data_IF_945909429324
#
_entry.id   IF_945909429324
#
_cell.length_a   1.000
_cell.length_b   1.000
_cell.length_c   1.000
_cell.angle_alpha   90.00
_cell.angle_beta   90.00
_cell.angle_gamma   90.00
#
_symmetry.space_group_name_H-M   'P 1'
#
loop_
_entity.id
_entity.type
_entity.pdbx_description
1 polymer ?
#
# COMPACT_ATOMS: atom_id res chain seq x y z
N UNK A 1 21.68 9.16 0.30
CA UNK A 1 20.45 9.86 0.74
C UNK A 1 19.71 8.75 0.42
N UNK A 2 19.55 8.19 0.95
CA UNK A 2 18.56 7.05 0.98
C UNK A 2 16.98 7.49 1.45
N UNK A 3 16.36 7.76 0.16
CA UNK A 3 14.85 8.22 0.12
C UNK A 3 13.86 7.34 1.28
N UNK A 4 14.18 6.26 2.21
CA UNK A 4 13.72 5.91 3.49
C UNK A 4 13.86 7.11 4.70
N UNK A 5 12.52 7.77 4.51
CA UNK A 5 12.17 7.83 6.03
C UNK A 5 11.22 6.49 6.40
N UNK A 6 11.65 5.77 6.83
CA UNK A 6 11.61 5.10 8.58
C UNK A 6 12.47 5.09 9.21
N UNK A 7 11.43 5.36 10.23
CA UNK A 7 11.94 5.41 11.56
C UNK A 7 12.07 3.89 12.26
N UNK A 8 13.45 3.22 12.61
CA UNK A 8 13.44 2.01 13.33
C UNK A 8 14.84 2.50 13.92
N UNK A 9 14.67 3.09 14.81
CA UNK A 9 15.67 2.82 16.55
C UNK A 9 15.46 2.60 17.23
N UNK A 10 15.24 1.22 17.72
CA UNK A 10 15.11 1.06 19.32
C UNK A 10 16.87 0.23 19.48
N UNK A 11 17.55 0.95 19.97
CA UNK A 11 18.38 0.22 21.22
C UNK A 11 19.97 1.01 20.51
N UNK A 12 19.96 2.24 21.66
CA UNK A 12 21.28 3.01 22.16
C UNK A 12 20.52 3.84 23.40
N UNK A 13 20.75 3.60 24.47
CA UNK A 13 20.56 4.01 26.25
C UNK A 13 21.44 5.24 25.84
N UNK A 14 22.38 5.61 25.00
CA UNK A 14 23.82 6.61 25.19
C UNK A 14 23.14 7.98 24.11
N UNK A 15 22.08 7.45 23.72
CA UNK A 15 21.62 8.63 22.59
C UNK A 15 20.41 9.34 22.56
N UNK A 16 20.30 10.17 23.69
CA UNK A 16 18.92 10.54 23.91
C UNK A 16 18.68 12.16 23.31
N UNK A 17 19.97 12.62 22.79
CA UNK A 17 19.71 13.66 21.86
C UNK A 17 19.75 13.50 20.20
N UNK A 18 19.43 11.98 20.11
CA UNK A 18 19.51 12.11 18.29
C UNK A 18 17.95 11.74 17.70
N UNK A 19 17.12 12.18 18.75
CA UNK A 19 15.53 11.60 18.28
C UNK A 19 14.67 12.95 17.99
N UNK A 20 15.24 13.61 17.51
CA UNK A 20 15.13 15.10 17.05
C UNK A 20 14.89 15.37 15.35
N UNK A 21 15.82 14.70 15.09
CA UNK A 21 16.01 14.75 13.41
C UNK A 21 14.42 14.44 12.55
N UNK A 22 13.73 14.88 12.60
CA UNK A 22 12.94 14.88 11.51
C UNK A 22 13.57 14.64 9.86
N UNK A 23 13.96 13.55 9.71
CA UNK A 23 14.32 13.63 8.11
C UNK A 23 13.14 14.10 6.89
N UNK A 24 12.25 14.66 6.98
CA UNK A 24 11.33 15.42 6.47
C UNK A 24 11.30 16.98 6.45
N UNK A 25 11.38 17.37 5.47
CA UNK A 25 11.10 18.89 5.05
C UNK A 25 10.12 18.93 4.19
N UNK A 26 9.29 20.33 4.93
CA UNK A 26 7.76 20.74 4.11
C UNK A 26 8.70 21.81 3.16
N UNK A 27 8.96 21.08 2.06
CA UNK A 27 9.09 22.20 0.91
C UNK A 27 7.87 22.59 0.06
N UNK A 28 6.93 22.55 -0.14
CA UNK A 28 5.43 23.09 0.01
C UNK A 28 4.95 24.18 0.78
N UNK A 29 4.33 24.89 -0.27
CA UNK A 29 2.91 25.39 0.42
C UNK A 29 2.19 24.78 1.12
N UNK A 30 1.17 25.52 1.93
CA UNK A 30 0.14 25.08 2.31
C UNK A 30 -0.77 25.03 1.48
N UNK A 31 -1.09 26.16 0.64
CA UNK A 31 -2.34 25.52 -0.55
C UNK A 31 -2.04 25.03 -1.71
N UNK A 32 -0.61 24.80 -1.84
CA UNK A 32 -0.27 23.34 -2.81
C UNK A 32 -0.54 22.58 -2.51
N UNK A 33 -0.09 22.29 -1.37
CA UNK A 33 -0.56 20.72 -0.70
C UNK A 33 -1.47 20.38 -0.35
N UNK A 34 -2.59 21.17 -0.25
CA UNK A 34 -3.63 20.87 -0.26
C UNK A 34 -4.86 20.64 -1.70
N UNK A 35 -4.15 21.68 -2.59
CA UNK A 35 -4.15 21.48 -4.01
C UNK A 35 -4.19 20.29 -4.34
N UNK A 36 -3.14 19.46 -4.25
CA UNK A 36 -2.42 18.24 -4.58
C UNK A 36 -2.73 17.09 -3.78
N UNK A 37 -3.20 17.27 -2.47
CA UNK A 37 -4.03 16.38 -2.03
C UNK A 37 -5.60 15.82 -2.92
N UNK A 38 -6.06 17.05 -3.24
CA UNK A 38 -7.16 16.97 -3.57
C UNK A 38 -7.33 16.53 -4.98
N UNK A 39 -6.46 16.90 -6.17
CA UNK A 39 -5.81 16.11 -7.08
C UNK A 39 -5.68 14.75 -7.12
N UNK A 40 -5.10 14.52 -6.15
CA UNK A 40 -4.42 12.81 -6.12
C UNK A 40 -5.77 11.81 -6.25
N UNK A 41 -6.54 12.23 -4.65
CA UNK A 41 -7.55 11.55 -4.78
C UNK A 41 -8.75 11.45 -6.01
N UNK A 42 -9.15 12.74 -6.61
CA UNK A 42 -9.40 12.48 -7.53
C UNK A 42 -9.30 11.80 -9.10
N UNK A 43 -8.13 11.75 -8.88
CA UNK A 43 -6.87 10.69 -10.00
C UNK A 43 -7.59 9.27 -9.76
N UNK A 44 -7.04 9.14 -8.50
CA UNK A 44 -7.34 7.99 -7.52
C UNK A 44 -8.74 7.18 -7.59
N UNK A 45 -9.41 8.22 -7.52
CA UNK A 45 -11.16 7.86 -7.56
C UNK A 45 -11.31 7.69 -8.62
N UNK A 46 -10.91 8.41 -9.45
CA UNK A 46 -11.02 8.12 -11.68
C UNK A 46 -10.29 6.25 -11.85
N UNK A 47 -9.31 5.93 -11.34
CA UNK A 47 -8.70 4.82 -11.24
C UNK A 47 -9.68 3.96 -10.75
N UNK A 48 -9.93 3.89 -9.36
CA UNK A 48 -11.04 2.84 -8.42
C UNK A 48 -11.79 2.85 -9.59
N UNK A 49 -12.43 3.69 -9.83
CA UNK A 49 -13.96 3.45 -10.98
C UNK A 49 -13.55 2.74 -11.95
N UNK A 50 -12.57 2.62 -12.79
CA UNK A 50 -11.77 2.01 -13.79
C UNK A 50 -11.64 1.00 -13.54
N UNK A 51 -11.37 0.60 -12.36
CA UNK A 51 -10.70 -0.89 -12.14
C UNK A 51 -11.74 -1.50 -11.36
N UNK A 52 -12.44 -1.00 -10.64
CA UNK A 52 -13.21 -1.50 -9.64
C UNK A 52 -14.86 -1.42 -10.42
N UNK A 53 -15.65 -0.66 -11.40
CA UNK A 53 -16.64 -0.79 -11.79
C UNK A 53 -17.93 -0.46 -10.78
N UNK A 54 -18.78 -0.82 -11.18
CA UNK A 54 -20.11 -1.13 -10.62
C UNK A 54 -19.71 -1.01 -8.51
N UNK A 55 -18.43 -1.83 -8.29
CA UNK A 55 -18.39 -2.10 -7.02
C UNK A 55 -17.98 -0.98 -6.40
N UNK A 56 -17.69 0.40 -6.81
CA UNK A 56 -17.00 1.51 -6.55
C UNK A 56 -18.90 2.46 -5.82
N UNK A 57 -19.96 1.87 -6.87
CA UNK A 57 -20.95 2.83 -6.17
C UNK A 57 -21.56 1.65 -5.09
N UNK A 58 -21.92 0.50 -5.24
CA UNK A 58 -22.62 -0.37 -4.69
C UNK A 58 -21.74 -0.48 -3.35
N UNK A 59 -20.70 -0.49 -2.75
CA UNK A 59 -19.99 -0.49 -1.63
C UNK A 59 -19.20 1.11 -1.03
N UNK A 60 -19.69 2.09 -1.60
CA UNK A 60 -19.53 3.49 -1.59
C UNK A 60 -17.71 3.80 -1.13
N UNK A 61 -16.90 2.81 -2.19
CA UNK A 61 -15.26 2.75 -2.49
C UNK A 61 -14.84 4.35 -2.81
N UNK A 62 -14.22 4.44 -1.69
CA UNK A 62 -12.97 5.63 -2.08
C UNK A 62 -11.87 5.80 -1.44
N UNK A 63 -10.90 6.72 -2.37
CA UNK A 63 -9.52 6.75 -1.49
C UNK A 63 -10.08 8.61 -1.09
N UNK A 64 -9.23 8.69 0.75
CA UNK A 64 -9.32 10.10 0.99
C UNK A 64 -8.19 10.25 2.05
N UNK A 65 -7.38 8.93 2.27
CA UNK A 65 -6.16 9.31 2.77
C UNK A 65 -5.10 9.19 2.08
N UNK A 66 -3.88 9.71 2.19
CA UNK A 66 -2.73 9.70 1.23
C UNK A 66 -1.75 8.98 1.75
N UNK A 67 -0.80 7.96 1.88
CA UNK A 67 0.63 7.52 2.09
C UNK A 67 1.30 7.96 1.34
N UNK A 68 2.58 7.86 1.77
CA UNK A 68 4.21 7.83 0.97
C UNK A 68 3.83 6.79 -0.12
N UNK A 69 4.34 6.54 -1.12
CA UNK A 69 4.51 5.52 -1.91
C UNK A 69 5.93 5.12 -1.74
N UNK A 70 6.30 3.65 -1.94
CA UNK A 70 7.76 3.06 -1.63
C UNK A 70 7.72 2.12 -3.04
N UNK A 71 9.07 1.50 -3.05
CA UNK A 71 9.44 0.23 -4.48
C UNK A 71 9.26 -1.00 -3.50
N UNK A 72 9.47 -0.96 -2.08
CA UNK A 72 10.22 -2.25 -1.51
C UNK A 72 8.72 -2.87 -0.99
N UNK A 73 8.16 -3.60 -1.04
CA UNK A 73 7.29 -4.16 0.11
C UNK A 73 8.45 -4.73 1.42
N UNK A 74 7.77 -3.44 2.58
CA UNK A 74 9.24 -4.35 3.53
C UNK A 74 8.31 -3.33 4.75
N UNK A 75 8.30 -3.61 5.84
CA UNK A 75 9.50 -5.43 6.07
C UNK A 75 8.71 -6.35 5.78
N UNK A 76 7.44 -6.30 5.52
CA UNK A 76 6.30 -7.82 5.09
C UNK A 76 7.47 -8.31 3.77
N UNK A 77 6.52 -9.31 3.19
CA UNK A 77 7.25 -10.59 2.01
C UNK A 77 6.02 -10.97 1.44
N UNK A 78 6.53 -10.96 0.62
CA UNK A 78 5.94 -11.49 -1.01
C UNK A 78 4.48 -12.28 -0.42
N UNK A 79 4.50 -13.55 0.32
CA UNK A 79 3.48 -13.96 0.50
C UNK A 79 2.44 -13.69 1.92
N UNK A 80 2.53 -12.29 1.88
CA UNK A 80 1.80 -12.00 3.04
C UNK A 80 0.53 -11.25 2.15
N UNK A 81 -0.16 -10.36 3.05
CA UNK A 81 -1.69 -10.55 2.49
C UNK A 81 -0.97 -8.64 1.86
N UNK A 82 -0.12 -8.08 2.81
CA UNK A 82 0.56 -7.05 2.69
C UNK A 82 1.19 -6.59 1.42
N UNK A 83 1.71 -8.19 0.68
CA UNK A 83 2.19 -7.60 -0.22
C UNK A 83 1.76 -8.35 -1.62
N UNK A 84 1.24 -9.63 -1.72
CA UNK A 84 0.98 -10.32 -2.75
C UNK A 84 -0.33 -9.47 -3.15
N UNK A 85 -0.98 -8.52 -2.39
CA UNK A 85 -2.51 -8.21 -2.87
C UNK A 85 -2.75 -6.94 -3.48
N UNK A 86 -1.52 -6.05 -3.84
CA UNK A 86 -0.83 -4.91 -4.36
C UNK A 86 -1.88 -4.91 -5.86
N UNK A 87 -2.13 -4.01 -6.20
CA UNK A 87 -2.66 -3.49 -7.49
C UNK A 87 -1.19 -3.39 -8.15
N UNK A 88 -1.20 -3.11 -9.51
CA UNK A 88 -0.15 -2.39 -10.43
C UNK A 88 0.29 -0.87 -9.89
N UNK A 89 1.15 -0.77 -10.28
CA UNK A 89 1.45 0.58 -10.10
C UNK A 89 0.70 1.41 -11.73
N UNK A 90 0.24 2.88 -11.07
CA UNK A 90 -0.46 3.88 -12.16
C UNK A 90 0.66 4.35 -12.89
N UNK A 91 1.99 4.36 -12.49
CA UNK A 91 2.98 5.05 -13.36
C UNK A 91 3.48 4.07 -14.40
N UNK A 92 3.61 5.29 -15.51
CA UNK A 92 4.38 4.51 -16.98
C UNK A 92 5.31 3.49 -16.84
N UNK A 93 4.87 2.53 -17.68
CA UNK A 93 5.47 1.38 -17.62
C UNK A 93 6.89 1.29 -18.36
N UNK A 94 7.06 2.48 -18.68
CA UNK A 94 8.86 3.18 -19.68
C UNK A 94 9.43 4.24 -18.48
N UNK A 95 8.72 4.01 -16.94
CA UNK A 95 9.61 5.15 -16.14
C UNK A 95 10.95 5.05 -16.61
N UNK A 96 11.40 3.86 -15.80
CA UNK A 96 12.76 4.21 -16.55
C UNK A 96 13.52 3.52 -17.99
N UNK A 97 12.59 3.59 -18.84
CA UNK A 97 12.63 3.23 -20.46
C UNK A 97 13.06 1.27 -20.27
N UNK A 98 13.42 0.88 -21.02
CA UNK A 98 13.49 -0.73 -21.14
C UNK A 98 13.89 -1.60 -19.38
N UNK A 99 14.44 -0.76 -18.58
CA UNK A 99 14.89 -1.17 -17.35
C UNK A 99 13.54 -1.49 -16.23
N UNK A 100 12.48 -0.35 -16.53
CA UNK A 100 11.32 -1.01 -15.86
C UNK A 100 10.83 -1.86 -15.27
N UNK A 101 10.69 -2.11 -13.92
CA UNK A 101 10.75 -3.29 -13.16
C UNK A 101 11.60 -4.24 -13.66
N UNK A 102 12.33 -3.88 -14.02
CA UNK A 102 13.90 -4.96 -13.80
C UNK A 102 14.72 -5.07 -12.64
N UNK A 103 15.48 -6.03 -12.87
CA UNK A 103 16.87 -6.18 -11.23
C UNK A 103 18.06 -4.77 -11.76
N UNK A 104 17.89 -3.94 -12.63
CA UNK A 104 19.02 -3.37 -13.15
C UNK A 104 19.26 -2.12 -12.18
N UNK A 105 20.51 -1.51 -12.17
CA UNK A 105 20.72 -0.03 -11.18
C UNK A 105 21.36 -0.74 -9.98
N UNK A 106 21.58 0.40 -9.26
CA UNK A 106 22.82 0.06 -8.24
C UNK A 106 22.05 -1.04 -7.26
N UNK A 107 20.70 -1.34 -6.64
CA UNK A 107 20.16 -2.38 -5.73
C UNK A 107 19.13 -2.80 -6.96
N UNK A 108 18.55 -3.61 -6.24
CA UNK A 108 17.09 -4.61 -6.62
C UNK A 108 16.02 -3.77 -6.91
N UNK A 109 15.95 -2.83 -6.22
CA UNK A 109 14.88 -1.82 -6.21
C UNK A 109 14.81 -0.02 -7.36
N UNK A 110 16.30 0.16 -7.74
CA UNK A 110 16.43 1.18 -8.33
C UNK A 110 15.84 1.59 -9.47
N UNK A 111 15.03 0.40 -10.53
CA UNK A 111 14.18 0.63 -11.97
C UNK A 111 13.06 0.04 -11.17
N UNK A 112 12.32 0.03 -10.27
CA UNK A 112 10.80 -0.59 -9.92
C UNK A 112 10.27 0.83 -9.58
N UNK A 113 8.63 0.88 -10.09
CA UNK A 113 8.01 1.69 -9.81
C UNK A 113 7.54 1.46 -8.23
N UNK A 114 7.18 2.66 -7.76
CA UNK A 114 6.52 2.73 -6.53
C UNK A 114 5.41 2.37 -6.73
N UNK A 115 4.87 1.42 -5.68
CA UNK A 115 3.91 0.62 -5.65
C UNK A 115 3.37 0.27 -3.94
N UNK A 116 4.00 -0.41 -3.05
CA UNK A 116 4.05 -0.38 -1.37
C UNK A 116 3.84 1.44 -0.99
N UNK A 117 3.47 0.77 0.55
CA UNK A 117 3.13 2.08 1.64
C UNK A 117 4.47 2.53 1.81
N UNK A 118 4.34 3.63 2.11
CA UNK A 118 5.68 4.36 3.14
C UNK A 118 4.80 4.75 4.14
N UNK A 119 4.96 4.29 5.44
CA UNK A 119 4.40 5.48 6.57
C UNK A 119 5.38 6.17 6.83
N UNK A 120 5.95 6.90 6.03
CA UNK A 120 6.87 8.21 6.35
C UNK A 120 5.55 9.42 6.76
N UNK A 121 5.24 9.18 5.80
CA UNK A 121 4.10 10.68 5.71
C UNK A 121 2.62 9.98 5.46
N UNK A 122 1.49 10.82 5.91
CA UNK A 122 0.39 10.44 5.68
C UNK A 122 -0.80 11.84 5.58
N UNK A 123 -1.60 12.12 4.90
CA UNK A 123 -2.26 13.20 4.54
C UNK A 123 -4.15 12.74 4.38
N UNK A 124 -5.04 13.23 5.30
CA UNK A 124 -6.44 12.66 4.61
C UNK A 124 -7.30 13.63 5.97
N UNK A 125 -8.59 13.22 6.13
CA UNK A 125 -9.62 14.26 7.05
C UNK A 125 -9.27 13.38 8.00
N UNK A 126 -9.54 14.42 9.67
CA UNK A 126 -8.76 13.82 10.57
C UNK A 126 -10.20 11.93 10.58
N UNK A 127 -11.48 12.52 10.69
CA UNK A 127 -12.65 11.88 10.71
C UNK A 127 -12.16 9.85 10.27
N UNK A 128 -11.62 10.29 8.82
CA UNK A 128 -10.95 8.53 8.30
C UNK A 128 -9.69 8.14 8.78
N UNK A 129 -8.81 9.24 9.01
CA UNK A 129 -7.87 8.90 9.69
C UNK A 129 -7.83 7.91 11.06
N UNK A 130 -9.12 8.41 12.14
CA UNK A 130 -9.04 8.33 13.47
C UNK A 130 -9.78 7.05 13.29
N UNK A 131 -10.39 6.25 12.14
CA UNK A 131 -10.55 4.87 12.08
C UNK A 131 -9.50 4.20 11.43
N UNK A 132 -8.55 4.30 11.19
CA UNK A 132 -7.84 3.59 10.27
C UNK A 132 -6.74 3.57 11.26
N UNK A 133 -6.58 4.72 12.04
CA UNK A 133 -5.35 4.19 14.03
C UNK A 133 -6.14 3.36 14.06
N UNK A 134 -7.47 3.84 14.65
CA UNK A 134 -8.14 2.62 15.67
C UNK A 134 -8.04 1.30 15.22
N UNK A 135 -8.03 0.76 13.64
CA UNK A 135 -7.99 -0.25 13.31
C UNK A 135 -6.30 -1.03 13.26
N UNK A 136 -4.97 -0.05 13.04
CA UNK A 136 -3.77 0.00 13.18
C UNK A 136 -3.62 -0.27 14.59
N UNK A 137 -4.46 0.12 15.73
CA UNK A 137 -4.16 -0.11 17.02
C UNK A 137 -4.49 -1.34 17.56
N UNK A 138 -5.89 -1.81 16.85
CA UNK A 138 -6.20 -3.55 17.36
C UNK A 138 -4.61 -4.03 16.61
N UNK A 139 -4.74 -4.12 15.29
CA UNK A 139 -3.21 -4.88 15.17
C UNK A 139 -2.45 -4.73 15.93
N UNK A 140 -1.40 -4.12 16.58
CA UNK A 140 -0.88 -3.88 17.35
C UNK A 140 -1.07 -4.52 18.55
N UNK A 141 -2.22 -4.66 18.91
CA UNK A 141 -2.85 -5.35 20.13
C UNK A 141 -2.74 -6.60 19.86
N UNK A 142 -3.22 -7.15 18.95
CA UNK A 142 -3.03 -8.59 18.21
C UNK A 142 -2.07 -9.30 17.77
N UNK A 143 -0.61 -8.29 17.47
CA UNK A 143 0.37 -8.77 17.45
C UNK A 143 0.97 -9.62 18.40
N UNK A 144 1.48 -10.73 18.23
CA UNK A 144 2.33 -11.82 19.05
C UNK A 144 3.54 -11.29 18.51
N UNK A 145 4.59 -12.50 19.80
CA UNK A 145 5.82 -12.78 19.21
C UNK A 145 6.00 -13.05 18.19
N UNK A 146 5.34 -13.89 17.19
CA UNK A 146 5.83 -14.32 16.08
C UNK A 146 4.44 -14.29 15.54
N UNK A 147 4.31 -14.05 13.95
CA UNK A 147 3.42 -14.06 12.97
C UNK A 147 3.61 -15.34 12.46
N UNK A 148 2.46 -16.34 12.04
CA UNK A 148 2.50 -17.90 11.47
C UNK A 148 3.04 -17.21 9.57
N UNK A 149 3.08 -16.00 9.40
CA UNK A 149 3.39 -15.52 7.88
C UNK A 149 4.79 -14.76 8.24
N UNK A 150 5.81 -14.45 9.39
CA UNK A 150 6.71 -14.00 9.37
C UNK A 150 7.96 -15.38 8.96
N UNK A 151 8.85 -15.01 8.12
CA UNK A 151 10.33 -15.77 7.89
C UNK A 151 10.82 -16.11 8.72
N UNK A 152 10.60 -15.78 10.23
CA UNK A 152 10.83 -16.44 11.02
C UNK A 152 12.50 -15.77 11.24
N UNK A 153 12.97 -14.96 11.27
CA UNK A 153 14.43 -14.41 10.81
C UNK A 153 15.03 -13.97 12.19
N UNK A 154 13.79 -13.08 12.91
CA UNK A 154 13.96 -12.56 14.43
C UNK A 154 15.59 -11.75 13.81
N UNK A 155 15.28 -10.76 12.93
CA UNK A 155 16.21 -9.62 12.67
C UNK A 155 15.30 -8.05 12.80
N UNK A 156 15.86 -7.46 12.97
CA UNK A 156 15.20 -5.98 13.49
C UNK A 156 14.82 -5.45 12.26
N UNK A 157 15.82 -5.99 11.20
CA UNK A 157 15.16 -5.38 9.49
C UNK A 157 14.01 -5.89 8.73
N UNK A 158 13.23 -7.06 9.49
CA UNK A 158 12.40 -7.76 8.75
C UNK A 158 11.36 -7.95 9.86
N UNK A 159 11.59 -7.13 11.33
CA UNK A 159 10.35 -7.37 12.15
C UNK A 159 9.30 -6.47 11.81
N UNK A 160 7.66 -7.72 11.85
CA UNK A 160 6.61 -7.09 11.63
C UNK A 160 6.12 -6.15 13.07
N UNK A 161 6.59 -6.71 14.24
CA UNK A 161 6.54 -6.29 15.54
C UNK A 161 6.67 -4.94 15.97
N UNK A 162 5.75 -4.23 16.14
CA UNK A 162 5.88 -2.64 16.41
C UNK A 162 6.34 -2.03 15.32
N UNK A 163 6.45 -2.27 14.34
CA UNK A 163 6.50 -1.45 12.94
C UNK A 163 5.64 -1.34 12.51
N UNK A 164 5.12 0.54 12.13
CA UNK A 164 3.86 1.01 11.92
C UNK A 164 3.93 0.82 10.31
N UNK A 165 5.35 0.51 8.98
CA UNK A 165 5.04 0.65 8.05
C UNK A 165 4.60 -1.26 8.09
N UNK A 166 5.06 -1.76 8.62
CA UNK A 166 4.54 -3.53 8.72
C UNK A 166 2.37 -3.06 8.76
N UNK A 167 2.14 -2.63 9.66
CA UNK A 167 0.97 -2.30 10.33
C UNK A 167 0.24 -1.98 9.12
N UNK A 168 0.31 -0.83 8.58
CA UNK A 168 0.09 0.15 7.19
C UNK A 168 0.22 -0.33 6.10
N UNK A 169 1.01 -1.24 6.08
CA UNK A 169 1.06 -1.96 4.50
C UNK A 169 0.18 -3.33 4.65
N UNK A 170 -0.31 -4.01 5.71
CA UNK A 170 -0.78 -5.30 6.20
C UNK A 170 -2.27 -4.42 6.00
N UNK A 171 -3.22 -3.23 6.66
CA UNK A 171 -4.34 -2.45 6.43
C UNK A 171 -4.53 -2.38 4.98
N UNK A 172 -3.58 -2.09 4.38
CA UNK A 172 -3.70 -1.41 3.30
C UNK A 172 -3.55 -2.92 2.17
N UNK A 173 -3.23 -3.55 2.29
CA UNK A 173 -3.11 -5.34 1.86
C UNK A 173 -5.04 -6.25 2.06
N UNK A 174 -4.95 -5.52 3.04
CA UNK A 174 -6.61 -6.54 3.36
C UNK A 174 -7.54 -5.52 2.52
N UNK A 175 -7.40 -3.87 2.77
CA UNK A 175 -8.20 -2.92 1.95
C UNK A 175 -8.20 -3.74 0.40
N UNK A 176 -7.12 -3.51 -0.15
CA UNK A 176 -7.19 -4.32 -1.37
C UNK A 176 -7.54 -5.41 -1.66
N UNK A 177 -7.39 -6.46 -1.40
CA UNK A 177 -7.81 -7.76 -1.01
C UNK A 177 -9.48 -8.09 -1.06
N UNK A 178 -9.89 -7.15 -0.16
CA UNK A 178 -11.94 -7.11 -0.20
C UNK A 178 -12.05 -5.92 -1.67
N UNK A 179 -11.63 -5.00 -1.90
CA UNK A 179 -11.66 -4.52 -3.37
C UNK A 179 -11.52 -5.41 -4.25
N UNK A 180 -10.95 -6.21 -4.58
CA UNK A 180 -10.79 -7.37 -5.30
C UNK A 180 -11.66 -8.20 -5.30
N UNK A 181 -12.44 -8.78 -3.75
CA UNK A 181 -13.36 -9.54 -3.71
C UNK A 181 -14.83 -9.01 -4.04
N UNK A 182 -14.90 -7.11 -3.71
CA UNK A 182 -16.13 -6.70 -3.61
C UNK A 182 -16.00 -6.30 -5.31
N UNK A 183 -15.32 -6.43 -5.77
CA UNK A 183 -15.00 -6.26 -8.00
C UNK A 183 -15.65 -7.56 -8.46
N UNK A 184 -15.80 -8.53 -7.46
CA UNK A 184 -15.54 -9.99 -8.51
C UNK A 184 -17.12 -9.89 -8.06
N UNK A 185 -17.74 -9.45 -6.82
CA UNK A 185 -19.17 -9.64 -6.12
C UNK A 185 -20.08 -8.70 -7.06
N UNK A 186 -19.85 -7.46 -7.25
CA UNK A 186 -20.62 -6.75 -8.10
C UNK A 186 -20.38 -6.45 -9.44
N UNK A 187 -19.59 -7.75 -10.16
CA UNK A 187 -19.83 -7.13 -11.39
C UNK A 187 -20.67 -7.59 -12.11
N UNK A 188 -21.18 -6.50 -13.53
CA UNK A 188 -22.58 -6.13 -13.61
C UNK A 188 -21.86 -6.35 -15.47
N UNK A 189 -23.40 -6.94 -16.07
CA UNK A 189 -23.12 -6.65 -17.26
C UNK A 189 -22.46 -5.71 -18.07
N UNK A 190 -22.83 -4.37 -17.81
CA UNK A 190 -22.77 -3.15 -18.46
C UNK A 190 -21.24 -3.08 -18.50
N UNK A 191 -20.47 -3.14 -17.08
CA UNK A 191 -19.08 -3.25 -16.80
C UNK A 191 -18.41 -4.06 -17.84
N UNK A 192 -18.88 -5.37 -17.98
CA UNK A 192 -18.63 -6.55 -18.79
C UNK A 192 -17.84 -5.90 -20.31
N UNK A 193 -19.56 -5.01 -21.02
CA UNK A 193 -19.85 -4.62 -22.34
C UNK A 193 -19.01 -3.10 -22.20
N UNK A 194 -18.32 -2.41 -21.00
CA UNK A 194 -17.46 -1.35 -21.38
C UNK A 194 -16.38 -1.91 -20.98
N UNK A 195 -15.98 -2.96 -20.49
CA UNK A 195 -14.47 -3.23 -20.31
C UNK A 195 -14.07 -2.19 -19.10
N UNK A 196 -15.19 -2.29 -18.01
CA UNK A 196 -14.74 -1.30 -16.76
C UNK A 196 -14.34 -2.65 -15.81
N UNK A 197 -13.75 -2.61 -15.02
CA UNK A 197 -13.72 -3.71 -13.75
C UNK A 197 -13.48 -4.81 -14.48
N UNK A 198 -12.74 -4.82 -15.21
CA UNK A 198 -11.90 -5.98 -16.01
C UNK A 198 -10.97 -7.20 -15.16
N UNK A 199 -10.63 -8.20 -15.42
CA UNK A 199 -9.54 -8.60 -14.61
C UNK A 199 -8.06 -7.97 -14.50
N UNK A 200 -7.79 -7.57 -13.52
CA UNK A 200 -6.45 -6.82 -12.86
C UNK A 200 -5.54 -7.35 -13.83
N UNK A 201 -4.46 -6.33 -14.39
CA UNK A 201 -3.09 -6.65 -15.26
C UNK A 201 -2.78 -7.44 -13.90
N UNK A 202 -2.06 -9.16 -14.66
CA UNK A 202 -1.17 -9.40 -14.47
C UNK A 202 0.58 -8.68 -13.43
N UNK A 203 0.44 -9.09 -12.46
CA UNK A 203 1.79 -8.13 -11.66
C UNK A 203 2.75 -9.03 -11.48
N UNK A 204 4.25 -8.37 -11.91
CA UNK A 204 5.27 -8.91 -11.21
C UNK A 204 5.90 -8.05 -10.09
N UNK A 205 5.96 -9.11 -8.83
CA UNK A 205 6.73 -8.69 -7.80
C UNK A 205 7.65 -9.51 -7.63
N UNK A 206 9.05 -8.62 -7.64
CA UNK A 206 10.53 -9.20 -6.84
C UNK A 206 10.65 -10.48 -7.84
N UNK A 207 10.02 -10.63 -9.39
CA UNK A 207 10.04 -11.54 -10.30
C UNK A 207 8.93 -12.92 -10.23
N UNK A 208 8.06 -12.72 -9.15
CA UNK A 208 7.18 -13.54 -8.91
C UNK A 208 5.77 -12.93 -9.76
N UNK A 209 5.58 -14.26 -10.51
CA UNK A 209 4.07 -13.41 -11.43
C UNK A 209 2.66 -13.65 -10.12
N UNK A 210 1.92 -12.46 -10.32
CA UNK A 210 0.81 -12.67 -9.51
C UNK A 210 -0.37 -12.09 -10.82
N UNK A 211 -0.98 -13.21 -11.27
CA UNK A 211 -2.26 -13.28 -12.39
C UNK A 211 -3.62 -12.87 -11.33
N UNK A 212 -4.07 -13.34 -10.03
CA UNK A 212 -4.98 -13.76 -9.49
C UNK A 212 -4.14 -13.00 -7.64
N UNK A 213 -4.44 -12.07 -7.27
CA UNK A 213 -4.20 -12.11 -6.25
C UNK A 213 -5.44 -12.40 -4.99
N UNK A 214 -6.77 -13.17 -5.56
CA UNK A 214 -7.38 -13.97 -4.24
C UNK A 214 -6.92 -15.19 -4.93
N UNK A 215 -6.15 -15.49 -4.97
CA UNK A 215 -5.86 -16.80 -5.35
C UNK A 215 -4.46 -17.03 -6.27
N UNK A 216 -3.03 -16.75 -5.51
CA UNK A 216 -1.75 -16.67 -6.13
C UNK A 216 -1.26 -18.07 -6.68
N UNK A 217 -0.38 -18.37 -7.22
CA UNK A 217 0.33 -19.41 -7.73
C UNK A 217 1.41 -19.95 -6.82
N UNK A 218 1.25 -19.16 -5.23
CA UNK A 218 2.06 -19.96 -4.36
C UNK A 218 2.10 -19.84 -2.99
N UNK A 219 2.69 -20.55 -2.45
CA UNK A 219 2.01 -20.69 -0.84
C UNK A 219 2.14 -19.57 0.02
N UNK A 220 0.87 -18.86 0.34
CA UNK A 220 0.45 -17.54 0.63
C UNK A 220 -0.30 -17.33 2.27
N UNK A 221 -0.49 -16.52 2.89
CA UNK A 221 -1.62 -15.87 3.36
C UNK A 221 -2.59 -16.09 3.36
N UNK A 222 -4.00 -16.63 3.76
CA UNK A 222 -4.72 -16.84 3.44
C UNK A 222 -6.03 -15.77 3.87
N UNK A 223 -7.03 -15.00 3.08
CA UNK A 223 -7.54 -13.68 3.62
C UNK A 223 -9.25 -14.53 3.74
N UNK A 224 -10.14 -14.04 4.63
CA UNK A 224 -11.68 -14.24 4.49
C UNK A 224 -12.08 -12.82 3.25
N UNK A 225 -13.19 -14.01 2.53
CA UNK A 225 -14.13 -13.30 1.70
C UNK A 225 -14.99 -12.81 2.45
N UNK A 226 -14.62 -11.08 3.17
CA UNK A 226 -15.52 -11.00 4.02
C UNK A 226 -17.12 -10.40 3.50
N UNK A 227 -17.99 -10.02 3.79
CA UNK A 227 -19.01 -9.58 3.13
C UNK A 227 -19.64 -8.14 3.76
N UNK A 228 -20.20 -7.06 2.71
CA UNK A 228 -19.97 -6.13 2.54
C UNK A 228 -18.56 -5.28 1.98
N UNK A 229 -18.53 -4.04 2.99
CA UNK A 229 -17.51 -3.18 2.99
C UNK A 229 -16.48 -3.49 4.20
N UNK A 230 -16.18 -4.39 4.72
CA UNK A 230 -14.63 -4.32 5.61
C UNK A 230 -13.14 -4.08 5.15
N UNK A 231 -12.61 -3.70 6.10
CA UNK A 231 -11.34 -3.51 5.96
C UNK A 231 -11.34 -2.01 4.91
N UNK A 232 -12.30 -1.61 4.22
CA UNK A 232 -12.25 -0.10 3.37
C UNK A 232 -11.96 1.12 4.30
N UNK A 233 -11.07 1.61 4.23
CA UNK A 233 -9.98 2.80 5.67
C UNK A 233 -10.21 4.07 4.59
N UNK A 234 -10.23 3.95 3.02
CA UNK A 234 -9.91 5.05 1.64
C UNK A 234 -8.40 5.06 1.54
N UNK A 235 -7.71 4.37 1.92
CA UNK A 235 -6.12 4.14 2.18
C UNK A 235 -5.84 4.13 0.56
N UNK A 236 -5.09 5.26 0.14
CA UNK A 236 -4.07 5.25 -1.31
C UNK A 236 -2.37 6.00 -1.03
N UNK A 237 -2.12 5.69 -2.63
CA UNK A 237 -0.08 6.11 -2.59
C UNK A 237 -0.50 7.32 -3.06
N UNK A 238 0.22 8.31 -2.61
CA UNK A 238 0.89 9.37 -3.33
C UNK A 238 2.37 8.47 -4.66
N UNK A 239 1.50 7.80 -5.43
CA UNK A 239 2.42 7.26 -6.38
C UNK A 239 3.59 8.16 -7.12
N UNK A 240 2.90 9.36 -7.25
CA UNK A 240 3.60 10.19 -8.30
C UNK A 240 4.81 10.81 -7.69
N UNK A 241 4.97 11.47 -6.04
CA UNK A 241 5.61 12.35 -5.22
C UNK A 241 5.13 13.06 -5.28
N UNK A 242 4.20 13.42 -5.25
CA UNK A 242 3.54 15.24 -5.83
C UNK A 242 3.30 15.78 -4.41
N UNK A 243 3.19 15.08 -3.21
CA UNK A 243 3.49 15.35 -1.30
C UNK A 243 4.67 15.67 -1.11
N UNK A 244 5.74 14.70 -1.73
CA UNK A 244 7.16 13.95 -1.44
C UNK A 244 7.89 13.48 -1.90
#
# INVERSE_FOLDING_TARGET
>A
MDAYGAFNLYDNPSNVQTHLEADIWFQLRAEVLLSRYYKINQEANERLRNRLGSAVEAESLKQTIIFGAGKRCAPNQLHTVACYSMPDSPLPDDLYGSNTDTIMGRNKYTSLKQRYLNSGYIIGPVGDLRKMFQRAWDKVQATKDQMDWDNGSHGSDFMYHGSDQSIFNEILGEQEFQREVMRRRHRSQSDRIKGIGGVPKATHIEGTLIRDPLKPDFTHETIEHKDGKPDEFGIGLDYFSELG
#
